data_IF_581499935702
#
_entry.id   IF_581499935702
#
_cell.length_a   1.000
_cell.length_b   1.000
_cell.length_c   1.000
_cell.angle_alpha   90.00
_cell.angle_beta   90.00
_cell.angle_gamma   90.00
#
_symmetry.space_group_name_H-M   'P 1'
#
loop_
_entity.id
_entity.type
_entity.pdbx_description
1 polymer ?
#
# COMPACT_ATOMS: atom_id res chain seq x y z
N UNK A 1 -2.57 16.29 0.20
CA UNK A 1 -1.21 16.37 -0.13
C UNK A 1 -0.54 15.22 -0.57
N UNK A 2 -0.28 15.04 -1.96
CA UNK A 2 0.49 13.42 -1.92
C UNK A 2 1.85 13.47 -2.25
N UNK A 3 2.34 12.64 -1.79
CA UNK A 3 4.70 12.45 -1.82
C UNK A 3 4.42 10.56 -2.58
N UNK A 4 5.47 11.08 -3.62
CA UNK A 4 5.56 10.11 -4.38
C UNK A 4 7.31 9.36 -3.74
N UNK A 5 7.63 8.09 -3.64
CA UNK A 5 9.15 7.53 -3.48
C UNK A 5 9.67 7.69 -1.99
N UNK A 6 8.00 7.77 -1.17
CA UNK A 6 8.20 7.98 0.45
C UNK A 6 8.61 6.77 1.12
N UNK A 7 10.45 6.93 1.78
CA UNK A 7 10.92 5.98 2.37
C UNK A 7 10.00 5.97 3.46
N UNK A 8 10.19 4.87 4.48
CA UNK A 8 9.75 4.27 5.88
C UNK A 8 10.51 2.94 6.61
N UNK A 9 10.59 3.11 7.72
CA UNK A 9 11.29 2.26 8.45
C UNK A 9 10.02 1.64 9.61
N UNK A 10 10.31 0.33 10.03
CA UNK A 10 9.08 -0.45 10.84
C UNK A 10 9.77 -1.45 11.34
N UNK A 11 10.02 -0.83 13.16
CA UNK A 11 10.22 -1.79 14.02
C UNK A 11 9.42 -3.13 14.41
N UNK A 12 9.67 -4.42 13.93
CA UNK A 12 8.73 -5.34 14.31
C UNK A 12 9.68 -6.54 14.50
N UNK A 13 9.44 -6.97 15.64
CA UNK A 13 9.63 -8.30 16.41
C UNK A 13 11.43 -8.30 16.50
N UNK A 14 11.68 -6.81 16.99
CA UNK A 14 13.10 -6.61 16.93
C UNK A 14 13.71 -6.44 15.72
N UNK A 15 13.39 -6.49 14.65
CA UNK A 15 13.97 -6.07 13.24
C UNK A 15 13.29 -4.84 12.23
N UNK A 16 14.43 -4.09 12.19
CA UNK A 16 14.02 -2.62 11.38
C UNK A 16 13.86 -3.29 9.91
N UNK A 17 12.63 -2.94 9.53
CA UNK A 17 12.05 -3.35 8.01
C UNK A 17 11.99 -1.75 7.48
N UNK A 18 12.51 -1.73 6.59
CA UNK A 18 13.04 -0.56 6.12
C UNK A 18 11.59 -0.66 4.41
N UNK A 19 11.18 0.20 3.89
CA UNK A 19 10.61 0.23 2.66
C UNK A 19 10.22 1.62 2.10
N UNK A 20 9.30 1.76 0.95
CA UNK A 20 9.22 3.03 0.42
C UNK A 20 7.72 2.71 0.20
N UNK A 21 7.06 3.62 -0.22
CA UNK A 21 5.67 3.87 -0.77
C UNK A 21 5.85 4.42 -1.94
N UNK A 22 5.16 3.83 -2.92
CA UNK A 22 5.14 4.24 -4.22
C UNK A 22 4.38 5.98 -4.28
N UNK A 23 3.33 6.15 -3.83
CA UNK A 23 2.43 7.20 -3.51
C UNK A 23 1.76 7.10 -1.99
N UNK A 24 1.95 8.12 -1.80
CA UNK A 24 1.43 8.42 0.18
C UNK A 24 0.61 9.65 -0.35
N UNK A 25 -0.63 9.31 0.15
CA UNK A 25 -1.68 11.13 0.02
C UNK A 25 -2.28 10.63 1.20
N UNK A 26 -2.19 12.07 1.91
CA UNK A 26 -2.62 12.33 3.47
C UNK A 26 -3.17 13.77 2.95
N UNK A 27 -4.51 13.47 4.14
CA UNK A 27 -5.85 14.66 4.30
C UNK A 27 -5.67 14.58 6.05
N UNK A 28 -6.26 15.63 6.38
CA UNK A 28 -6.66 15.47 8.01
C UNK A 28 -7.38 14.36 8.76
N UNK A 29 -7.99 13.20 7.45
CA UNK A 29 -8.88 12.16 8.35
C UNK A 29 -8.19 11.01 7.90
N UNK A 30 -7.51 10.64 6.43
CA UNK A 30 -7.49 9.63 5.74
C UNK A 30 -5.64 9.74 5.48
N UNK A 31 -5.27 8.22 5.53
CA UNK A 31 -4.10 8.51 4.64
C UNK A 31 -4.02 7.39 3.62
N UNK A 32 -3.74 7.44 2.43
CA UNK A 32 -4.11 6.50 1.29
C UNK A 32 -2.88 6.23 0.90
N UNK A 33 -1.94 4.40 0.69
CA UNK A 33 -1.08 4.44 0.00
C UNK A 33 -1.56 3.66 -1.30
N UNK A 34 -0.87 3.91 -2.46
CA UNK A 34 -0.90 3.30 -3.35
C UNK A 34 0.44 2.74 -4.00
N UNK A 35 0.02 1.82 -4.31
CA UNK A 35 1.58 0.46 -4.68
C UNK A 35 1.24 -0.47 -6.23
N UNK A 36 2.26 0.68 -6.76
CA UNK A 36 2.26 0.00 -8.53
C UNK A 36 2.96 -1.28 -8.67
N UNK A 37 1.79 -1.95 -9.63
CA UNK A 37 2.32 -3.18 -9.79
C UNK A 37 2.41 -3.46 -11.19
N UNK A 38 3.15 -4.30 -11.78
CA UNK A 38 3.98 -4.37 -13.13
C UNK A 38 3.23 -5.72 -13.15
N UNK A 39 2.69 -6.72 -12.96
CA UNK A 39 2.50 -8.10 -12.44
C UNK A 39 1.75 -8.24 -13.98
N UNK A 40 2.13 -8.88 -14.81
CA UNK A 40 1.16 -9.15 -15.80
C UNK A 40 -0.08 -10.09 -15.43
N UNK A 41 -1.05 -9.09 -15.83
CA UNK A 41 -2.59 -9.67 -15.21
C UNK A 41 -3.79 -9.66 -16.29
N UNK A 42 -4.68 -10.59 -16.05
CA UNK A 42 -6.15 -10.37 -17.31
C UNK A 42 -6.98 -9.16 -16.90
N UNK A 43 -8.12 -8.88 -17.54
CA UNK A 43 -8.69 -7.75 -17.00
C UNK A 43 -9.89 -8.83 -16.59
N UNK A 44 -9.60 -10.39 -16.64
CA UNK A 44 -10.88 -11.33 -16.24
C UNK A 44 -10.37 -11.52 -14.75
N UNK A 45 -9.23 -11.16 -14.38
CA UNK A 45 -8.45 -11.58 -12.97
C UNK A 45 -9.36 -11.22 -11.61
N UNK A 46 -9.50 -12.00 -10.90
CA UNK A 46 -10.13 -11.59 -9.65
C UNK A 46 -9.99 -10.63 -8.95
N UNK A 47 -10.27 -9.86 -8.10
CA UNK A 47 -9.23 -8.71 -7.81
C UNK A 47 -9.18 -9.71 -6.06
N UNK A 48 -9.77 -10.33 -5.66
CA UNK A 48 -9.39 -11.28 -4.20
C UNK A 48 -8.36 -12.25 -4.75
N UNK A 49 -7.88 -12.47 -5.89
CA UNK A 49 -6.77 -13.46 -6.14
C UNK A 49 -5.47 -12.38 -6.66
N UNK A 50 -5.74 -11.03 -6.63
CA UNK A 50 -4.84 -9.82 -6.87
C UNK A 50 -4.53 -9.43 -5.52
N UNK A 51 -5.16 -9.52 -4.67
CA UNK A 51 -5.11 -8.96 -3.64
C UNK A 51 -3.86 -9.85 -2.67
N UNK A 52 -4.06 -11.43 -2.72
CA UNK A 52 -3.51 -12.52 -1.85
C UNK A 52 -1.85 -12.65 -2.14
N UNK A 53 -1.96 -12.08 -3.42
CA UNK A 53 -0.18 -12.03 -3.91
C UNK A 53 0.23 -11.20 -2.96
N UNK A 54 -0.40 -9.88 -2.84
CA UNK A 54 0.53 -8.52 -2.29
C UNK A 54 0.03 -8.14 -0.66
N UNK A 55 -0.54 -8.83 -0.63
CA UNK A 55 -1.57 -8.26 0.72
C UNK A 55 -0.41 -8.23 2.43
N UNK A 56 0.50 -9.35 2.22
CA UNK A 56 1.44 -9.22 3.07
C UNK A 56 2.05 -7.82 3.45
N UNK A 57 2.95 -7.69 1.77
CA UNK A 57 3.82 -6.42 2.01
C UNK A 57 2.35 -4.67 2.02
N UNK A 58 1.03 -5.38 1.80
CA UNK A 58 -0.03 -4.12 2.45
C UNK A 58 -0.16 -3.76 3.77
N UNK A 59 0.22 -5.11 4.26
CA UNK A 59 -0.38 -4.73 5.53
C UNK A 59 0.69 -4.40 6.36
N UNK A 60 1.95 -4.36 5.63
CA UNK A 60 3.18 -4.16 6.55
C UNK A 60 3.20 -2.48 6.34
N UNK A 61 2.82 -2.08 5.02
CA UNK A 61 2.37 -0.62 4.89
C UNK A 61 1.50 -0.17 5.93
N UNK A 62 0.37 -0.76 5.72
CA UNK A 62 -1.03 -0.17 6.43
C UNK A 62 -0.24 -0.15 8.05
N UNK A 63 0.71 -1.02 8.49
CA UNK A 63 1.24 -1.35 10.23
C UNK A 63 2.40 0.21 10.36
N UNK A 64 2.81 0.20 9.31
CA UNK A 64 3.58 1.37 9.66
C UNK A 64 3.38 2.73 9.63
N UNK A 65 2.57 3.36 9.16
CA UNK A 65 1.51 3.89 8.73
C UNK A 65 0.71 3.89 10.20
N UNK A 66 -0.17 3.00 10.56
CA UNK A 66 -1.10 2.97 11.61
C UNK A 66 0.17 3.16 13.13
N UNK A 67 1.09 2.85 13.30
CA UNK A 67 1.59 3.36 14.41
C UNK A 67 2.33 4.70 14.30
N UNK A 68 2.73 5.59 13.04
CA UNK A 68 2.92 7.03 12.62
C UNK A 68 2.09 7.77 13.40
N UNK A 69 0.70 7.39 12.46
CA UNK A 69 -0.77 8.01 12.59
C UNK A 69 -1.98 7.39 13.37
N UNK A 70 -1.71 6.96 14.18
CA UNK A 70 -2.68 6.20 15.17
C UNK A 70 -4.65 6.39 14.95
N UNK A 71 -4.46 7.94 14.79
CA UNK A 71 -5.80 8.32 14.88
C UNK A 71 -6.59 8.52 13.28
N UNK A 72 -5.50 8.23 12.49
CA UNK A 72 -5.97 8.44 10.97
C UNK A 72 -6.29 6.82 10.14
N UNK A 73 -6.98 7.18 9.40
CA UNK A 73 -7.85 5.97 8.81
C UNK A 73 -6.70 6.03 7.42
N UNK A 74 -6.52 4.44 7.27
CA UNK A 74 -5.02 4.21 6.38
C UNK A 74 -6.19 3.15 5.37
N UNK A 75 -6.19 3.65 4.29
CA UNK A 75 -6.23 2.93 2.95
C UNK A 75 -5.19 2.33 2.21
N UNK A 76 -5.19 1.57 1.82
CA UNK A 76 -4.12 0.55 1.14
C UNK A 76 -4.80 -0.01 -0.39
N UNK A 77 -4.44 0.25 -1.28
CA UNK A 77 -4.28 0.25 -3.05
C UNK A 77 -3.16 -0.03 -4.20
N UNK A 78 -3.88 -1.33 -4.43
CA UNK A 78 -2.78 -1.94 -5.41
C UNK A 78 -3.59 -1.19 -6.79
N UNK A 79 -2.76 -0.75 -7.50
CA UNK A 79 -2.49 -0.31 -9.03
C UNK A 79 -1.76 -1.12 -9.89
N UNK A 80 -2.86 -2.00 -11.05
CA UNK A 80 -2.03 -2.65 -11.64
C UNK A 80 -1.91 -2.00 -13.21
N UNK A 81 -1.01 -2.01 -13.84
CA UNK A 81 -0.84 -0.35 -14.60
C UNK A 81 -1.05 -1.37 -16.04
N UNK A 82 -0.84 -2.70 -16.14
CA UNK A 82 -1.08 -3.43 -17.45
C UNK A 82 -2.68 -3.23 -17.73
N UNK A 83 -3.40 -3.41 -16.74
CA UNK A 83 -5.07 -3.44 -17.15
C UNK A 83 -5.51 -1.69 -16.18
N UNK A 84 -4.73 -1.32 -15.69
CA UNK A 84 -5.31 0.05 -15.60
C UNK A 84 -6.26 -0.11 -14.28
N UNK A 85 -5.98 -0.83 -13.49
CA UNK A 85 -7.27 -0.79 -12.24
C UNK A 85 -6.55 -0.89 -10.83
N UNK A 86 -7.37 -0.33 -9.82
CA UNK A 86 -7.17 -0.26 -8.78
C UNK A 86 -8.22 -1.19 -7.74
N UNK A 87 -6.80 -1.80 -6.88
CA UNK A 87 -7.75 -2.69 -5.79
C UNK A 87 -7.68 -2.22 -4.26
N UNK A 88 -8.74 -2.20 -3.72
CA UNK A 88 -8.46 -1.90 -2.66
C UNK A 88 -7.91 -3.30 -1.66
N UNK A 89 -6.85 -2.94 -0.62
CA UNK A 89 -6.49 -4.13 -0.17
C UNK A 89 -6.63 -3.80 1.33
#
# INVERSE_FOLDING_TARGET
MCLREQPFALMQDKQLIHGTFDVLCMNDDVIQVIDYKTDRVSLYSKNEDLVKRHEFQLNLYKQALQTMYPNLQIQTYLYYLEIGRFVEV
#
